data_IF_099869572117
#
_entry.id   IF_099869572117
#
_cell.length_a   1.000
_cell.length_b   1.000
_cell.length_c   1.000
_cell.angle_alpha   90.00
_cell.angle_beta   90.00
_cell.angle_gamma   90.00
#
_symmetry.space_group_name_H-M   'P 1'
#
loop_
_entity.id
_entity.type
_entity.pdbx_description
1 polymer ?
#
# COMPACT_ATOMS: atom_id res chain seq x y z
N UNK A 1 25.55 -50.38 23.06
CA UNK A 1 25.19 -49.27 22.27
C UNK A 1 25.05 -47.85 23.45
N UNK A 2 25.58 -46.68 23.29
CA UNK A 2 25.23 -45.99 24.44
C UNK A 2 24.70 -45.11 23.83
N UNK A 3 23.32 -45.02 24.22
CA UNK A 3 22.33 -43.79 24.06
C UNK A 3 22.78 -42.56 24.26
N UNK A 4 23.48 -41.70 24.22
CA UNK A 4 23.17 -40.12 24.25
C UNK A 4 22.23 -39.63 24.52
N UNK A 5 20.97 -39.27 25.26
CA UNK A 5 20.41 -38.19 25.30
C UNK A 5 20.54 -37.16 25.31
N UNK A 6 20.67 -36.01 24.06
CA UNK A 6 20.78 -34.79 23.93
C UNK A 6 19.69 -33.91 24.52
N UNK A 7 19.97 -33.25 25.77
CA UNK A 7 18.84 -32.76 26.93
C UNK A 7 18.92 -31.03 26.37
N UNK A 8 17.94 -31.10 25.39
CA UNK A 8 18.37 -29.47 24.46
C UNK A 8 16.45 -29.59 24.70
N UNK A 9 16.65 -27.86 24.74
CA UNK A 9 15.12 -27.55 24.68
C UNK A 9 14.33 -27.68 26.12
N UNK A 10 14.27 -26.53 26.95
CA UNK A 10 13.64 -26.71 28.02
C UNK A 10 12.49 -25.59 27.89
N UNK A 11 11.56 -25.24 28.82
CA UNK A 11 10.60 -24.66 28.83
C UNK A 11 10.79 -23.67 29.16
N UNK A 12 12.06 -23.23 29.79
CA UNK A 12 12.41 -21.72 30.21
C UNK A 12 13.57 -21.24 29.00
N UNK A 13 13.98 -21.66 28.36
CA UNK A 13 14.90 -21.82 26.93
C UNK A 13 13.84 -21.28 25.78
N UNK A 14 12.44 -21.62 25.71
CA UNK A 14 11.10 -20.96 25.25
C UNK A 14 10.64 -19.85 25.30
N UNK A 15 10.55 -19.69 26.75
CA UNK A 15 10.21 -18.50 27.45
C UNK A 15 10.57 -17.60 26.95
N UNK A 16 12.56 -17.52 27.25
CA UNK A 16 13.52 -16.36 26.88
C UNK A 16 13.32 -15.93 25.67
N UNK A 17 13.11 -16.97 24.46
CA UNK A 17 12.77 -17.08 22.81
C UNK A 17 11.85 -15.68 23.04
N UNK A 18 10.50 -15.86 23.66
CA UNK A 18 8.86 -15.45 23.24
C UNK A 18 9.58 -14.29 23.97
N UNK A 19 10.29 -14.06 25.08
CA UNK A 19 10.31 -12.59 25.59
C UNK A 19 11.14 -12.04 24.66
N UNK A 20 12.30 -12.53 23.83
CA UNK A 20 13.09 -11.62 23.51
C UNK A 20 12.49 -10.68 22.00
N UNK A 21 11.71 -12.32 21.37
CA UNK A 21 11.26 -12.18 19.92
C UNK A 21 9.67 -10.42 20.09
N UNK A 22 9.43 -10.53 21.42
CA UNK A 22 8.49 -9.47 21.52
C UNK A 22 8.74 -8.25 21.59
N UNK A 23 10.19 -7.88 22.77
CA UNK A 23 10.83 -6.56 22.33
C UNK A 23 11.30 -6.19 20.70
N UNK A 24 11.52 -7.43 20.44
CA UNK A 24 11.94 -6.70 18.83
C UNK A 24 11.39 -6.64 18.31
N UNK A 25 10.10 -7.02 18.38
CA UNK A 25 8.83 -6.79 17.41
C UNK A 25 8.31 -5.29 17.59
N UNK A 26 8.39 -4.88 19.24
CA UNK A 26 7.70 -3.79 19.54
C UNK A 26 9.01 -2.74 18.77
N UNK A 27 10.04 -3.07 18.43
CA UNK A 27 10.76 -1.99 18.18
C UNK A 27 10.85 -1.89 15.83
N UNK A 28 10.50 -2.65 15.89
CA UNK A 28 9.91 -3.14 14.42
C UNK A 28 8.59 -2.33 13.82
N UNK A 29 7.77 -2.90 14.43
CA UNK A 29 6.31 -2.18 14.53
C UNK A 29 6.49 -0.49 13.99
N UNK A 30 6.61 0.26 14.71
CA UNK A 30 6.67 1.65 14.40
C UNK A 30 7.93 2.19 13.07
N UNK A 31 8.31 1.42 12.58
CA UNK A 31 9.45 1.55 11.45
C UNK A 31 8.70 0.94 10.02
N UNK A 32 7.53 0.21 10.21
CA UNK A 32 6.66 -0.50 9.61
C UNK A 32 5.73 0.86 9.39
N UNK A 33 4.73 1.59 10.07
CA UNK A 33 3.89 2.31 10.09
C UNK A 33 4.26 3.13 8.77
N UNK A 34 5.22 3.95 8.91
CA UNK A 34 5.10 4.98 7.97
C UNK A 34 5.47 4.62 6.27
N UNK A 35 5.06 3.44 6.03
CA UNK A 35 5.15 2.96 4.51
C UNK A 35 3.65 2.64 3.99
N UNK A 36 2.65 2.61 5.05
CA UNK A 36 1.05 3.31 4.74
C UNK A 36 0.88 4.46 3.54
N UNK A 37 1.18 5.74 4.29
CA UNK A 37 1.20 6.46 3.65
C UNK A 37 1.69 6.97 2.19
N UNK A 38 2.86 6.29 1.82
CA UNK A 38 3.41 6.16 0.79
C UNK A 38 2.91 5.47 -0.23
N UNK A 39 2.44 4.11 -0.01
CA UNK A 39 1.78 3.40 -0.90
C UNK A 39 0.59 3.51 -1.16
N UNK A 40 -0.19 4.06 -0.36
CA UNK A 40 -1.31 5.14 -0.72
C UNK A 40 -1.40 6.00 -1.62
N UNK A 41 -0.52 6.79 -1.50
CA UNK A 41 -0.10 8.11 -2.56
C UNK A 41 0.16 7.11 -3.94
N UNK A 42 1.00 6.16 -3.94
CA UNK A 42 1.48 6.03 -5.48
C UNK A 42 0.49 5.14 -6.17
N UNK A 43 -0.27 4.34 -5.06
CA UNK A 43 -1.34 3.96 -5.83
C UNK A 43 -2.39 4.49 -6.25
N UNK A 44 -3.03 5.36 -5.47
CA UNK A 44 -3.72 6.63 -6.41
C UNK A 44 -3.28 7.19 -7.28
N UNK A 45 -2.03 7.22 -7.53
CA UNK A 45 -1.75 7.71 -8.67
C UNK A 45 -1.93 6.97 -9.56
N UNK A 46 -1.34 5.66 -9.56
CA UNK A 46 -1.47 4.56 -10.59
C UNK A 46 -2.68 4.49 -11.24
N UNK A 47 -3.54 4.70 -10.61
CA UNK A 47 -5.34 4.89 -10.82
C UNK A 47 -5.58 6.04 -11.62
N UNK A 48 -5.41 7.07 -11.50
CA UNK A 48 -5.48 8.01 -11.91
C UNK A 48 -4.97 8.32 -13.21
N UNK A 49 -3.55 7.54 -13.21
CA UNK A 49 -3.28 7.31 -14.78
C UNK A 49 -3.45 6.47 -15.62
N UNK A 50 -4.32 5.23 -15.03
CA UNK A 50 -4.92 4.63 -16.14
C UNK A 50 -6.36 4.94 -16.34
N UNK A 51 -7.15 6.00 -15.84
CA UNK A 51 -8.06 6.73 -15.96
C UNK A 51 -7.64 7.89 -16.86
N UNK A 52 -6.38 8.70 -17.14
CA UNK A 52 -5.77 9.20 -18.22
C UNK A 52 -6.00 8.90 -19.11
N UNK A 53 -5.13 7.70 -19.38
CA UNK A 53 -4.86 7.16 -20.63
C UNK A 53 -6.62 6.17 -21.21
N UNK A 54 -7.38 6.22 -20.39
CA UNK A 54 -8.30 5.97 -20.92
C UNK A 54 -9.30 7.17 -21.53
N UNK A 55 -8.63 8.23 -20.83
CA UNK A 55 -9.61 9.65 -21.51
C UNK A 55 -9.01 9.67 -23.03
N UNK A 56 -8.02 9.84 -22.65
CA UNK A 56 -6.91 10.24 -24.10
C UNK A 56 -7.10 9.60 -25.09
N UNK A 57 -7.23 7.85 -24.81
CA UNK A 57 -7.70 6.77 -25.56
C UNK A 57 -9.28 7.22 -26.51
N UNK A 58 -10.34 7.64 -25.60
CA UNK A 58 -11.17 8.09 -26.05
C UNK A 58 -11.47 9.52 -27.01
N UNK A 59 -10.58 10.53 -26.49
CA UNK A 59 -10.50 11.93 -27.11
C UNK A 59 -9.67 11.29 -28.40
N UNK A 60 -8.64 10.33 -28.52
CA UNK A 60 -8.07 10.23 -29.87
C UNK A 60 -9.28 9.54 -31.03
N UNK A 61 -10.23 8.70 -30.15
CA UNK A 61 -11.19 7.74 -31.19
C UNK A 61 -12.61 8.42 -31.78
N UNK A 62 -12.18 10.05 -31.27
CA UNK A 62 -13.35 11.05 -31.43
C UNK A 62 -14.35 11.41 -30.72
N UNK A 63 -14.94 10.49 -29.62
CA UNK A 63 -15.50 10.79 -28.40
C UNK A 63 -15.49 11.35 -27.42
N UNK A 64 -15.89 12.59 -27.57
CA UNK A 64 -14.95 13.45 -26.02
C UNK A 64 -16.13 12.96 -25.21
N UNK A 65 -15.72 12.67 -24.18
CA UNK A 65 -16.00 12.07 -22.49
C UNK A 65 -16.77 13.73 -22.26
N UNK A 66 -17.71 13.78 -21.97
CA UNK A 66 -17.63 15.07 -21.27
C UNK A 66 -17.14 15.22 -19.61
N UNK A 67 -17.41 16.48 -19.11
CA UNK A 67 -16.70 16.66 -17.59
C UNK A 67 -17.52 15.57 -16.64
N UNK A 68 -18.77 15.61 -17.25
CA UNK A 68 -19.72 14.90 -15.59
C UNK A 68 -19.24 13.40 -16.15
N UNK A 69 -19.17 12.73 -17.42
CA UNK A 69 -18.70 11.31 -17.37
C UNK A 69 -17.25 10.65 -17.11
N UNK A 70 -16.88 11.93 -17.07
CA UNK A 70 -15.05 11.83 -16.71
C UNK A 70 -15.46 12.02 -15.01
N UNK A 71 -16.37 12.75 -14.35
CA UNK A 71 -16.51 12.64 -12.98
C UNK A 71 -17.05 11.27 -12.15
N UNK A 72 -17.92 10.94 -13.06
CA UNK A 72 -18.43 9.68 -12.38
C UNK A 72 -17.61 8.28 -12.85
N UNK A 73 -16.50 8.37 -13.55
CA UNK A 73 -15.32 7.25 -13.73
C UNK A 73 -14.58 7.01 -12.12
N UNK A 74 -14.72 8.10 -11.48
CA UNK A 74 -13.58 8.71 -10.31
C UNK A 74 -14.68 8.49 -9.48
N UNK A 75 -14.28 7.79 -7.72
CA UNK A 75 -14.66 7.52 -6.74
C UNK A 75 -14.39 9.10 -5.82
N UNK A 76 -15.69 9.56 -5.24
CA UNK A 76 -15.26 10.89 -4.87
C UNK A 76 -14.72 10.94 -3.63
N UNK A 77 -13.61 11.78 -3.20
CA UNK A 77 -13.04 12.12 -2.07
C UNK A 77 -11.68 12.49 -2.57
N UNK A 78 -10.61 12.16 -1.52
CA UNK A 78 -9.00 12.29 -1.82
C UNK A 78 -8.67 12.46 -3.82
N UNK A 79 -9.59 11.05 -3.92
CA UNK A 79 -8.59 11.09 -5.63
C UNK A 79 -9.50 12.18 -7.13
N UNK A 80 -10.31 12.83 -6.45
CA UNK A 80 -10.60 14.12 -7.02
C UNK A 80 -9.80 15.71 -6.61
N UNK A 81 -9.23 15.59 -5.34
CA UNK A 81 -8.42 16.49 -5.21
C UNK A 81 -6.88 16.56 -5.65
N UNK A 82 -6.97 14.83 -6.15
CA UNK A 82 -5.63 14.50 -7.13
C UNK A 82 -5.50 14.96 -8.28
N UNK A 83 -6.83 14.17 -8.86
CA UNK A 83 -6.98 14.84 -10.23
C UNK A 83 -7.12 16.87 -10.43
N UNK A 84 -7.54 16.95 -9.77
CA UNK A 84 -7.65 18.60 -9.94
C UNK A 84 -6.16 18.98 -9.66
N UNK A 85 -5.09 18.63 -9.00
CA UNK A 85 -3.89 18.41 -8.93
C UNK A 85 -3.33 18.20 -10.50
N UNK A 86 -3.30 17.29 -11.11
CA UNK A 86 -2.63 16.92 -12.35
C UNK A 86 -2.88 17.26 -13.13
N UNK A 87 -4.27 17.65 -13.56
CA UNK A 87 -5.45 18.17 -14.55
C UNK A 87 -5.36 19.67 -14.85
N UNK A 88 -5.51 20.43 -13.54
CA UNK A 88 -5.79 21.74 -13.56
C UNK A 88 -4.51 22.54 -13.08
N UNK A 89 -3.46 21.36 -13.29
CA UNK A 89 -1.94 22.21 -13.39
C UNK A 89 -1.67 22.57 -14.83
N UNK A 90 -2.19 23.43 -15.26
CA UNK A 90 -1.37 24.74 -16.71
C UNK A 90 -2.43 26.30 -16.42
#
# INVERSE_FOLDING_TARGET
MKNQLHKGFTLVEMMIVVLIISILVLLFIPNLGQTKDAVEKESDKAIVETMRTEIELAEFGGDKLTEEEKAELFPEGKKKDLFEEHFRGK
#
